data_IF_838628476249
#
_entry.id   IF_838628476249
#
_cell.length_a   1.000
_cell.length_b   1.000
_cell.length_c   1.000
_cell.angle_alpha   90.00
_cell.angle_beta   90.00
_cell.angle_gamma   90.00
#
_symmetry.space_group_name_H-M   'P 1'
#
loop_
_entity.id
_entity.type
_entity.pdbx_description
1 polymer ?
#
# COMPACT_ATOMS: atom_id res chain seq x y z
N UNK A 1 22.98 28.88 20.49
CA UNK A 1 22.14 29.17 19.94
C UNK A 1 22.84 28.82 18.31
N UNK A 2 23.08 27.56 17.70
CA UNK A 2 22.36 26.34 17.45
C UNK A 2 22.93 25.31 17.47
N UNK A 3 22.48 24.03 17.97
CA UNK A 3 22.54 22.69 18.37
C UNK A 3 21.72 22.15 17.50
N UNK A 4 21.50 21.97 16.72
CA UNK A 4 20.55 21.11 15.73
C UNK A 4 21.14 21.03 14.37
N UNK A 5 22.09 20.45 14.32
CA UNK A 5 22.81 20.07 13.03
C UNK A 5 22.37 18.76 13.04
N UNK A 6 20.83 18.16 13.44
CA UNK A 6 20.59 16.87 12.87
C UNK A 6 21.38 16.46 11.80
N UNK A 7 22.21 15.27 12.06
CA UNK A 7 23.27 14.16 11.19
C UNK A 7 22.06 14.11 9.91
N UNK A 8 21.80 15.53 9.07
CA UNK A 8 21.60 14.76 7.59
C UNK A 8 21.71 13.80 6.65
N UNK A 9 21.31 12.65 6.53
CA UNK A 9 21.78 11.43 5.72
C UNK A 9 22.70 12.17 4.60
N UNK A 10 23.55 12.21 4.35
CA UNK A 10 24.69 12.61 3.03
C UNK A 10 23.92 12.53 1.88
N UNK A 11 22.96 11.67 1.63
CA UNK A 11 22.48 11.19 -0.15
C UNK A 11 21.34 12.69 -0.25
N UNK A 12 20.85 13.01 1.13
CA UNK A 12 19.76 14.49 1.05
C UNK A 12 20.50 15.58 0.09
N UNK A 13 19.42 15.97 -1.43
CA UNK A 13 19.62 17.00 -1.63
C UNK A 13 18.20 17.87 -1.82
N UNK A 14 18.45 19.43 -1.46
CA UNK A 14 17.48 20.22 -1.18
C UNK A 14 16.97 21.10 -2.31
N UNK A 15 15.70 20.82 -2.74
CA UNK A 15 15.53 22.00 -3.70
C UNK A 15 14.39 22.71 -2.82
N UNK A 16 14.87 23.42 -3.37
CA UNK A 16 13.79 24.86 -2.52
C UNK A 16 13.02 24.36 -1.24
N UNK A 17 11.77 24.37 -1.46
CA UNK A 17 11.03 23.90 0.06
C UNK A 17 10.76 22.30 0.30
N UNK A 18 11.83 21.26 -0.65
CA UNK A 18 11.27 20.15 -0.83
C UNK A 18 12.70 19.66 -0.89
N UNK A 19 12.61 18.17 -0.20
CA UNK A 19 13.96 17.87 0.51
C UNK A 19 13.45 16.11 -0.41
N UNK A 20 14.74 15.62 -1.29
CA UNK A 20 14.81 14.83 -2.04
C UNK A 20 15.99 13.68 -1.56
N UNK A 21 15.95 12.32 -1.37
CA UNK A 21 17.05 11.38 -1.57
C UNK A 21 17.18 10.76 -2.63
N UNK A 22 18.92 10.59 -2.35
CA UNK A 22 19.12 9.40 -3.22
C UNK A 22 19.51 8.64 -2.94
N UNK A 23 18.93 7.51 -3.23
CA UNK A 23 19.13 6.12 -2.98
C UNK A 23 19.64 5.31 -4.37
N UNK A 24 20.70 4.31 -4.12
CA UNK A 24 21.04 3.42 -5.27
C UNK A 24 20.04 2.79 -5.96
N UNK A 25 19.75 2.58 -7.34
CA UNK A 25 18.65 2.19 -8.10
C UNK A 25 18.27 0.88 -7.62
N UNK A 26 19.30 -0.55 -6.95
CA UNK A 26 19.01 -1.61 -6.70
C UNK A 26 18.12 -1.65 -5.31
N UNK A 27 18.67 -0.38 -4.52
CA UNK A 27 18.37 -0.52 -3.30
C UNK A 27 16.61 0.39 -3.37
N UNK A 28 16.60 1.43 -4.59
CA UNK A 28 15.12 1.68 -4.76
C UNK A 28 14.15 0.49 -5.27
N UNK A 29 14.52 -0.31 -6.11
CA UNK A 29 14.02 -1.71 -6.66
C UNK A 29 14.09 -2.53 -6.07
N UNK A 30 14.71 -3.15 -4.92
CA UNK A 30 14.24 -3.80 -3.56
C UNK A 30 13.13 -3.32 -2.58
N UNK A 31 13.20 -1.94 -2.58
CA UNK A 31 12.07 -1.50 -1.59
C UNK A 31 10.65 -1.31 -2.58
N UNK A 32 10.69 -0.99 -3.52
CA UNK A 32 9.67 -1.22 -4.36
C UNK A 32 8.95 -2.14 -4.48
N UNK A 33 9.54 -3.40 -4.93
CA UNK A 33 8.90 -4.87 -4.98
C UNK A 33 8.34 -5.17 -4.00
N UNK A 34 9.18 -4.67 -2.39
CA UNK A 34 8.47 -4.87 -1.37
C UNK A 34 7.29 -4.41 -0.80
N UNK A 35 7.54 -3.05 -1.16
CA UNK A 35 5.69 -2.18 -1.27
C UNK A 35 4.27 -3.01 -2.28
N UNK A 36 5.02 -3.47 -3.40
CA UNK A 36 4.20 -3.94 -4.09
C UNK A 36 3.52 -5.48 -3.81
N UNK A 37 4.66 -6.13 -2.95
CA UNK A 37 4.10 -7.63 -1.93
C UNK A 37 3.25 -6.80 -0.95
N UNK A 38 3.41 -5.98 -0.19
CA UNK A 38 2.54 -5.59 1.00
C UNK A 38 1.14 -5.17 0.32
N UNK A 39 1.31 -4.01 -0.62
CA UNK A 39 0.03 -4.12 -0.96
C UNK A 39 -1.14 -4.79 -1.70
N UNK A 40 -0.54 -5.91 -2.32
CA UNK A 40 -0.82 -6.84 -2.42
C UNK A 40 -1.31 -8.27 -1.37
N UNK A 41 -0.28 -8.30 -0.24
CA UNK A 41 -1.11 -8.89 0.73
C UNK A 41 -1.91 -8.38 1.74
N UNK A 42 -1.86 -6.53 1.78
CA UNK A 42 -3.04 -5.47 2.06
C UNK A 42 -4.78 -5.93 1.64
N UNK A 43 -4.58 -6.48 0.41
CA UNK A 43 -5.94 -6.34 -0.28
C UNK A 43 -6.10 -7.35 -0.25
N UNK A 44 -5.42 -8.58 0.13
CA UNK A 44 -6.20 -10.09 0.71
C UNK A 44 -6.60 -10.08 1.25
N UNK A 45 -5.82 -9.49 2.38
CA UNK A 45 -6.61 -9.15 3.78
C UNK A 45 -8.03 -8.70 4.16
N UNK A 46 -7.60 -7.23 3.37
CA UNK A 46 -8.82 -6.75 3.31
C UNK A 46 -10.58 -7.56 2.36
N UNK A 47 -9.95 -8.17 1.61
CA UNK A 47 -10.94 -9.12 0.52
C UNK A 47 -11.42 -10.16 2.12
N UNK A 48 -10.57 -10.89 2.57
CA UNK A 48 -10.82 -12.04 3.76
C UNK A 48 -11.40 -11.47 4.72
N UNK A 49 -11.19 -9.84 5.29
CA UNK A 49 -11.59 -9.28 6.35
C UNK A 49 -13.31 -9.08 6.03
N UNK A 50 -13.23 -8.67 4.85
CA UNK A 50 -15.06 -8.55 4.25
C UNK A 50 -15.81 -9.71 4.03
N UNK A 51 -14.90 -10.74 3.75
CA UNK A 51 -15.76 -11.78 3.78
C UNK A 51 -16.14 -12.67 5.07
N UNK A 52 -15.19 -12.20 6.25
CA UNK A 52 -15.71 -12.61 7.16
C UNK A 52 -16.51 -11.57 7.64
N UNK A 53 -16.89 -10.60 7.37
CA UNK A 53 -17.93 -9.39 8.03
C UNK A 53 -19.44 -9.91 7.14
N UNK A 54 -18.97 -10.51 5.84
CA UNK A 54 -20.28 -10.63 4.77
C UNK A 54 -20.71 -9.04 4.28
N UNK A 55 -19.08 -8.14 4.46
CA UNK A 55 -19.80 -6.58 4.04
C UNK A 55 -19.00 -6.58 2.38
N UNK A 56 -19.89 -6.24 1.83
CA UNK A 56 -19.25 -6.38 -0.29
C UNK A 56 -18.66 -5.34 -0.19
N UNK A 57 -17.66 -5.50 -1.01
CA UNK A 57 -16.40 -4.55 -1.87
C UNK A 57 -17.53 -3.70 -2.38
N UNK A 58 -17.57 -1.72 -2.60
CA UNK A 58 -18.18 -0.74 -3.11
C UNK A 58 -17.71 -1.37 -4.58
N UNK A 59 -18.72 -1.23 -5.49
CA UNK A 59 -18.76 -1.34 -7.27
C UNK A 59 -19.32 -2.69 -7.48
N UNK A 60 -19.51 -3.47 -6.60
CA UNK A 60 -20.09 -5.15 -6.66
C UNK A 60 -21.33 -5.19 -6.96
N UNK A 61 -21.79 -5.71 -8.06
CA UNK A 61 -23.07 -5.58 -8.72
C UNK A 61 -24.48 -6.51 -7.89
N UNK A 62 -25.33 -7.22 -7.91
CA UNK A 62 -26.10 -7.87 -7.09
C UNK A 62 -25.90 -9.27 -7.48
N UNK A 63 -25.53 -9.57 -8.50
CA UNK A 63 -25.16 -10.73 -9.35
C UNK A 63 -23.93 -11.35 -8.36
N UNK A 64 -23.09 -10.44 -8.85
CA UNK A 64 -21.87 -10.88 -7.59
C UNK A 64 -21.91 -11.20 -6.43
N UNK A 65 -22.91 -10.30 -5.58
CA UNK A 65 -23.03 -10.56 -4.38
C UNK A 65 -23.81 -12.10 -3.95
N UNK A 66 -24.59 -12.32 -4.98
CA UNK A 66 -25.49 -13.39 -4.73
C UNK A 66 -24.55 -14.66 -5.11
N UNK A 67 -23.34 -14.51 -6.41
CA UNK A 67 -22.10 -15.40 -6.51
C UNK A 67 -21.56 -15.79 -4.78
N UNK A 68 -21.00 -14.64 -4.85
CA UNK A 68 -20.30 -14.69 -3.24
C UNK A 68 -21.43 -15.34 -1.88
N UNK A 69 -22.37 -15.31 -2.14
CA UNK A 69 -23.39 -15.82 -0.95
C UNK A 69 -23.63 -17.05 -1.29
N UNK A 70 -23.25 -17.77 -2.35
CA UNK A 70 -23.22 -18.58 -3.00
C UNK A 70 -25.27 -19.13 -2.98
N UNK A 71 -26.33 -17.75 -3.25
CA UNK A 71 -27.07 -17.65 -3.38
C UNK A 71 -27.85 -17.76 -4.52
N UNK A 72 -27.16 -18.25 -5.95
CA UNK A 72 -27.69 -18.67 -7.39
C UNK A 72 -27.84 -20.09 -7.43
N UNK A 73 -27.57 -20.91 -6.53
CA UNK A 73 -27.76 -22.61 -6.79
C UNK A 73 -29.13 -22.44 -6.01
N UNK A 74 -30.06 -22.43 -6.32
CA UNK A 74 -31.74 -23.13 -6.48
C UNK A 74 -32.71 -23.05 -7.88
#
# INVERSE_FOLDING_TARGET
>A
MDEMAADEPRNTIHLGEETAVVVPLDEYLRLREAQIEVEGLTALRELHDRKASGTNPPGMTTEQVREMLGLDRT
#
